data_IF_336907582831
#
_entry.id   IF_336907582831
#
_cell.length_a   1.000
_cell.length_b   1.000
_cell.length_c   1.000
_cell.angle_alpha   90.00
_cell.angle_beta   90.00
_cell.angle_gamma   90.00
#
_symmetry.space_group_name_H-M   'P 1'
#
loop_
_entity.id
_entity.type
_entity.pdbx_description
1 polymer ?
#
# COMPACT_ATOMS: atom_id res chain seq x y z
N UNK A 1 2.90 -0.21 -17.67
CA UNK A 1 1.71 -1.37 -16.98
C UNK A 1 2.69 -2.38 -16.76
N UNK A 2 3.65 -3.54 -17.01
CA UNK A 2 4.35 -4.33 -16.97
C UNK A 2 4.89 -4.40 -15.01
N UNK A 3 5.58 -3.48 -15.11
CA UNK A 3 6.21 -3.12 -13.30
C UNK A 3 4.64 -2.62 -12.35
N UNK A 4 3.61 -1.88 -12.79
CA UNK A 4 2.81 -2.12 -12.00
C UNK A 4 2.02 -3.47 -11.61
N UNK A 5 1.71 -4.57 -12.50
CA UNK A 5 1.48 -5.37 -12.46
C UNK A 5 2.12 -6.18 -11.67
N UNK A 6 3.62 -6.34 -11.63
CA UNK A 6 4.42 -6.68 -10.93
C UNK A 6 4.40 -6.50 -9.55
N UNK A 7 4.27 -5.40 -8.84
CA UNK A 7 4.06 -4.80 -7.69
C UNK A 7 2.85 -5.15 -7.31
N UNK A 8 1.82 -5.53 -8.08
CA UNK A 8 0.64 -6.12 -7.35
C UNK A 8 0.77 -7.18 -7.04
N UNK A 9 0.89 -8.21 -7.64
CA UNK A 9 1.15 -9.38 -7.93
C UNK A 9 2.13 -9.76 -6.65
N UNK A 10 3.09 -8.84 -6.28
CA UNK A 10 4.30 -9.09 -4.81
C UNK A 10 3.21 -8.44 -4.05
N UNK A 11 2.92 -7.43 -3.97
CA UNK A 11 1.95 -6.88 -2.57
C UNK A 11 0.77 -8.09 -1.78
N UNK A 12 -0.29 -8.53 -3.07
CA UNK A 12 -0.86 -9.41 -3.31
C UNK A 12 -1.06 -10.91 -2.58
N UNK A 13 -0.08 -11.06 -3.09
CA UNK A 13 0.90 -12.86 -2.83
C UNK A 13 1.46 -12.28 -1.42
N UNK A 14 1.77 -11.41 -1.11
CA UNK A 14 2.41 -11.46 0.78
C UNK A 14 1.18 -11.50 1.58
N UNK A 15 0.10 -10.64 1.11
CA UNK A 15 -1.09 -10.71 2.13
C UNK A 15 -1.80 -12.00 2.05
N UNK A 16 -1.62 -12.75 0.70
CA UNK A 16 -2.39 -14.15 0.86
C UNK A 16 -1.25 -15.37 1.45
N UNK A 17 -0.19 -14.79 1.55
CA UNK A 17 0.57 -16.20 2.44
C UNK A 17 0.68 -15.71 4.16
N UNK A 18 0.50 -14.42 4.59
CA UNK A 18 -0.06 -13.88 5.61
C UNK A 18 -1.24 -14.34 6.45
N UNK A 19 -2.20 -14.17 5.56
CA UNK A 19 -3.82 -13.87 5.71
C UNK A 19 -4.03 -15.43 6.66
N UNK A 20 -5.03 -15.32 7.62
CA UNK A 20 -4.47 -16.70 9.07
C UNK A 20 -6.29 -17.27 7.95
N UNK A 21 -7.02 -16.54 7.40
CA UNK A 21 -8.29 -16.99 6.98
C UNK A 21 -8.55 -16.68 5.24
N UNK A 22 -9.45 -17.31 4.81
CA UNK A 22 -10.06 -16.89 3.26
C UNK A 22 -11.77 -17.09 3.44
N UNK A 23 -12.15 -15.75 2.73
CA UNK A 23 -12.02 -14.47 2.11
C UNK A 23 -11.06 -13.53 3.19
N UNK A 24 -9.91 -12.88 2.30
CA UNK A 24 -9.17 -12.05 2.81
C UNK A 24 -9.83 -10.59 2.53
N UNK A 25 -10.00 -9.17 3.24
CA UNK A 25 -10.32 -8.61 3.03
C UNK A 25 -8.88 -7.33 3.28
N UNK A 26 -9.38 -6.79 2.65
CA UNK A 26 -7.83 -5.34 1.91
C UNK A 26 -8.57 -4.09 1.67
N UNK A 27 -8.02 -3.12 2.37
CA UNK A 27 -7.76 -1.55 1.60
C UNK A 27 -6.52 -1.59 0.68
N UNK A 28 -7.00 -0.84 -0.35
CA UNK A 28 -5.99 -0.44 -1.12
C UNK A 28 -5.92 1.00 -0.98
N UNK A 29 -4.72 1.39 -0.39
CA UNK A 29 -4.59 3.14 0.33
C UNK A 29 -3.87 3.46 -0.36
N UNK A 30 -4.46 4.69 -0.99
CA UNK A 30 -3.94 5.59 -2.58
C UNK A 30 -3.90 4.74 -3.73
N UNK A 31 -5.86 4.15 -3.69
CA UNK A 31 -5.90 3.40 -5.01
C UNK A 31 -5.81 3.43 -6.22
N UNK A 32 -5.89 5.22 -6.30
CA UNK A 32 -5.65 5.86 -7.44
C UNK A 32 -7.07 6.13 -8.09
N UNK A 33 -6.82 5.67 -9.74
CA UNK A 33 -7.80 5.06 -10.80
C UNK A 33 -8.45 3.59 -10.44
N UNK A 34 -8.58 3.11 -9.51
CA UNK A 34 -8.73 1.54 -9.22
C UNK A 34 -8.50 0.66 -9.94
N UNK A 35 -6.72 0.46 -10.75
CA UNK A 35 -5.79 -0.29 -11.00
C UNK A 35 -5.52 -1.55 -10.61
N UNK A 36 -5.65 -1.60 -9.07
CA UNK A 36 -5.33 -2.79 -8.39
C UNK A 36 -6.79 -3.61 -8.50
N UNK A 37 -8.00 -3.03 -8.32
CA UNK A 37 -9.33 -3.75 -8.24
C UNK A 37 -9.25 -4.36 -10.24
N UNK A 38 -9.15 -3.68 -11.32
CA UNK A 38 -9.03 -3.63 -12.56
C UNK A 38 -8.18 -5.23 -12.56
N UNK A 39 -6.67 -4.96 -11.85
CA UNK A 39 -5.99 -6.82 -11.54
C UNK A 39 -6.59 -7.88 -10.90
N UNK A 40 -7.11 -7.42 -9.80
CA UNK A 40 -7.88 -8.74 -8.86
C UNK A 40 -9.11 -9.19 -10.15
N UNK A 41 -9.69 -8.39 -10.89
CA UNK A 41 -11.20 -8.97 -10.97
C UNK A 41 -10.59 -10.08 -12.31
N UNK A 42 -9.35 -10.17 -12.90
CA UNK A 42 -8.64 -10.47 -14.06
C UNK A 42 -7.53 -11.43 -13.50
N UNK A 43 -7.61 -12.20 -12.29
CA UNK A 43 -6.37 -12.38 -11.96
C UNK A 43 -6.82 -13.42 -11.11
N UNK A 44 -7.22 -15.16 -11.21
CA UNK A 44 -8.57 -15.92 -10.19
C UNK A 44 -7.38 -16.30 -8.78
N UNK A 45 -6.30 -16.21 -9.22
CA UNK A 45 -5.30 -16.61 -7.90
C UNK A 45 -5.59 -15.64 -6.91
N UNK A 46 -6.36 -14.50 -6.80
CA UNK A 46 -6.65 -13.34 -5.97
C UNK A 46 -7.94 -13.48 -5.87
N UNK A 47 -9.13 -14.37 -6.30
CA UNK A 47 -10.60 -14.23 -6.50
C UNK A 47 -11.47 -14.25 -4.89
N UNK A 48 -10.54 -14.90 -3.75
CA UNK A 48 -10.74 -14.68 -2.44
C UNK A 48 -10.39 -13.75 -1.68
N UNK A 49 -10.27 -11.86 -2.37
CA UNK A 49 -9.89 -10.92 -2.10
C UNK A 49 -11.01 -9.89 -2.13
N UNK A 50 -11.45 -9.98 -0.96
CA UNK A 50 -12.41 -8.48 -0.69
C UNK A 50 -11.74 -7.48 -0.53
N UNK A 51 -12.45 -6.40 -1.91
CA UNK A 51 -11.10 -5.32 -1.74
C UNK A 51 -12.19 -3.70 -1.56
N UNK A 52 -11.35 -3.32 -0.69
CA UNK A 52 -11.96 -1.31 -0.58
C UNK A 52 -10.45 -0.36 -1.36
N UNK A 53 -11.33 0.45 -1.96
CA UNK A 53 -10.16 1.44 -2.78
C UNK A 53 -10.57 2.82 -1.52
N UNK A 54 -9.30 3.27 -1.18
CA UNK A 54 -9.01 4.38 -0.44
C UNK A 54 -8.05 5.23 -0.98
N UNK A 55 -8.76 6.68 -1.33
CA UNK A 55 -7.82 7.28 -1.82
C UNK A 55 -7.90 8.78 -1.23
N UNK A 56 -7.25 10.09 -1.22
CA UNK A 56 -7.25 11.22 -0.29
C UNK A 56 -8.02 12.11 -1.86
N UNK A 57 -8.05 12.13 -2.88
CA UNK A 57 -7.96 12.78 -4.04
C UNK A 57 -9.29 12.43 -4.65
N UNK A 58 -10.19 13.51 -4.92
CA UNK A 58 -11.87 13.17 -5.04
C UNK A 58 -11.84 13.23 -6.52
N UNK A 59 -10.76 13.52 -7.52
CA UNK A 59 -10.78 13.27 -8.65
C UNK A 59 -10.62 11.70 -9.25
N UNK A 60 -9.33 11.10 -7.69
CA UNK A 60 -9.46 9.46 -8.68
C UNK A 60 -10.48 8.91 -8.26
N UNK A 61 -11.39 9.20 -6.76
CA UNK A 61 -12.65 8.48 -6.60
C UNK A 61 -13.41 8.50 -7.74
N UNK A 62 -13.66 9.85 -8.30
CA UNK A 62 -14.39 10.05 -9.10
C UNK A 62 -14.60 9.33 -10.43
N UNK A 63 -13.40 9.04 -10.98
CA UNK A 63 -12.72 8.22 -11.85
C UNK A 63 -12.48 6.60 -11.67
N UNK A 64 -12.80 6.36 -10.69
CA UNK A 64 -12.93 4.76 -9.91
C UNK A 64 -14.68 4.70 -10.56
N UNK A 65 -15.23 5.49 -9.68
CA UNK A 65 -16.82 5.30 -9.84
C UNK A 65 -17.41 5.29 -11.49
N UNK A 66 -16.71 5.71 -12.66
CA UNK A 66 -17.10 6.16 -13.88
C UNK A 66 -16.41 4.48 -14.39
N UNK A 67 -15.36 4.35 -14.12
CA UNK A 67 -15.14 2.87 -14.30
C UNK A 67 -15.48 1.49 -13.97
N UNK A 68 -15.57 1.39 -12.47
CA UNK A 68 -16.48 0.34 -12.01
C UNK A 68 -18.17 1.07 -11.18
N UNK A 69 -19.21 1.68 -12.21
CA UNK A 69 -20.00 1.78 -11.77
C UNK A 69 -21.03 0.56 -10.73
N UNK A 70 -20.68 -0.61 -11.13
CA UNK A 70 -21.10 -1.44 -10.40
C UNK A 70 -20.70 -1.57 -8.99
N UNK A 71 -19.77 -1.16 -8.34
CA UNK A 71 -18.64 -1.39 -7.68
C UNK A 71 -18.64 -0.23 -6.96
N UNK A 72 -19.35 1.03 -7.01
CA UNK A 72 -19.00 2.25 -6.28
C UNK A 72 -19.15 2.25 -4.84
N UNK A 73 -20.27 0.92 -4.17
CA UNK A 73 -19.70 1.32 -2.71
C UNK A 73 -17.92 0.66 -2.07
N UNK A 74 -17.53 -0.39 -2.96
CA UNK A 74 -15.92 -0.31 -2.66
C UNK A 74 -15.04 1.24 -2.36
N UNK A 75 -15.30 2.16 -2.58
CA UNK A 75 -14.43 3.09 -3.07
C UNK A 75 -14.68 4.50 -2.25
N UNK A 76 -13.87 4.77 -1.29
CA UNK A 76 -14.00 5.72 -0.50
C UNK A 76 -12.67 6.72 -0.26
N UNK A 77 -13.14 7.87 -0.56
CA UNK A 77 -12.91 9.24 0.05
C UNK A 77 -12.26 9.19 1.58
N UNK A 78 -10.74 9.56 1.50
CA UNK A 78 -10.32 9.08 2.70
C UNK A 78 -8.11 9.02 2.74
N UNK A 79 -7.69 8.68 4.13
CA UNK A 79 -6.93 8.42 4.13
C UNK A 79 -6.68 7.58 5.03
N UNK A 80 -7.49 6.51 5.21
CA UNK A 80 -7.45 5.09 5.69
C UNK A 80 -8.68 4.60 5.77
N UNK A 81 -9.03 3.31 5.87
CA UNK A 81 -10.15 2.62 5.46
C UNK A 81 -11.46 2.98 6.11
N UNK A 82 -12.83 2.86 6.28
CA UNK A 82 -13.74 3.54 6.90
C UNK A 82 -13.83 2.51 7.97
N UNK A 83 -13.90 1.16 7.87
CA UNK A 83 -14.05 -0.31 8.46
C UNK A 83 -12.94 -0.53 8.76
N UNK A 84 -12.95 -2.01 9.48
CA UNK A 84 -11.57 -2.45 10.05
C UNK A 84 -11.30 -3.69 8.80
N UNK A 85 -10.12 -3.58 8.01
CA UNK A 85 -9.74 -4.49 7.46
C UNK A 85 -8.40 -6.10 8.29
N UNK A 86 -8.39 -6.82 7.25
CA UNK A 86 -7.40 -7.69 7.80
C UNK A 86 -6.00 -7.28 7.37
N UNK A 87 -5.63 -6.54 6.21
CA UNK A 87 -4.64 -6.01 5.22
C UNK A 87 -4.85 -4.22 4.80
N UNK A 88 -4.24 -3.64 5.35
CA UNK A 88 -3.49 -2.00 4.45
C UNK A 88 -2.71 -2.17 3.45
N UNK A 89 -3.12 -2.52 2.02
CA UNK A 89 -1.70 -2.28 1.32
C UNK A 89 -2.44 -0.94 0.13
N UNK A 90 -0.17 -0.31 0.17
CA UNK A 90 0.36 0.36 -0.01
C UNK A 90 0.89 -0.16 -1.83
N UNK A 91 0.23 0.43 -2.85
CA UNK A 91 0.79 0.16 -4.05
C UNK A 91 1.00 1.60 -4.25
N UNK A 92 3.06 1.97 -4.57
CA UNK A 92 3.40 3.57 -5.31
C UNK A 92 2.77 4.09 -4.41
N UNK A 93 2.12 4.46 -3.30
CA UNK A 93 1.22 5.47 -3.05
C UNK A 93 2.14 6.31 -2.54
N UNK A 94 3.69 6.22 -1.98
CA UNK A 94 4.15 7.34 -1.06
C UNK A 94 5.59 7.51 -2.30
N UNK A 95 5.36 6.98 -3.01
CA UNK A 95 6.62 7.02 -3.89
C UNK A 95 6.48 8.57 -4.64
N UNK A 96 5.43 8.78 -5.15
CA UNK A 96 5.42 10.53 -5.41
C UNK A 96 5.21 11.63 -4.52
N UNK A 97 5.98 12.42 -4.63
CA UNK A 97 5.63 13.38 -3.58
C UNK A 97 5.76 15.25 -3.90
N UNK A 98 5.42 16.33 -3.32
CA UNK A 98 5.87 17.28 -3.87
C UNK A 98 6.58 17.97 -2.44
N UNK A 99 6.82 17.15 -1.51
CA UNK A 99 7.84 17.67 -0.42
C UNK A 99 9.28 17.68 -1.11
N UNK A 100 10.17 18.61 -0.80
CA UNK A 100 11.47 19.00 -1.07
C UNK A 100 12.22 17.88 0.09
N UNK A 101 11.60 17.69 0.93
CA UNK A 101 12.65 17.31 2.65
C UNK A 101 11.60 15.91 2.81
N UNK A 102 13.25 15.18 2.59
CA UNK A 102 12.65 13.46 2.24
C UNK A 102 12.44 13.25 4.31
N UNK A 103 12.84 13.90 5.60
CA UNK A 103 12.30 13.48 6.49
C UNK A 103 10.82 13.40 7.00
N UNK A 104 10.62 15.14 6.42
CA UNK A 104 9.12 15.36 6.61
C UNK A 104 8.58 14.44 5.78
N UNK A 105 8.60 14.26 5.01
CA UNK A 105 8.15 12.83 3.95
C UNK A 105 7.72 11.85 4.45
N UNK A 106 9.15 11.62 5.15
CA UNK A 106 8.99 10.20 6.06
C UNK A 106 8.21 10.31 7.31
N UNK A 107 8.49 11.11 8.06
CA UNK A 107 6.68 11.61 9.26
C UNK A 107 5.90 11.68 8.63
N UNK A 108 5.22 12.30 7.28
CA UNK A 108 3.60 11.66 6.74
C UNK A 108 3.46 10.08 6.43
N UNK A 109 4.11 9.86 6.02
CA UNK A 109 4.41 8.23 5.95
C UNK A 109 3.46 7.54 7.20
N UNK A 110 5.20 7.65 8.17
CA UNK A 110 4.44 6.93 9.29
C UNK A 110 3.06 7.70 9.80
N UNK A 111 2.65 8.46 10.06
CA UNK A 111 1.20 9.42 10.58
C UNK A 111 0.13 7.97 9.65
N UNK A 112 0.42 8.27 8.17
CA UNK A 112 -0.11 7.37 7.37
C UNK A 112 -0.47 6.01 8.14
N UNK A 113 0.65 5.18 8.54
CA UNK A 113 0.56 4.06 8.08
C UNK A 113 0.18 4.13 9.58
N UNK A 114 -0.02 4.36 10.81
CA UNK A 114 -0.65 4.66 11.93
C UNK A 114 -1.74 4.74 12.14
N UNK A 115 -2.12 5.18 11.58
CA UNK A 115 -3.83 5.09 10.97
C UNK A 115 -4.58 3.85 10.45
N UNK A 116 -3.02 3.47 9.61
CA UNK A 116 -3.76 2.36 8.62
C UNK A 116 -3.65 1.17 9.57
N UNK A 117 -2.83 1.44 10.50
CA UNK A 117 -2.55 -0.19 11.56
C UNK A 117 -3.45 -0.44 12.61
N UNK A 118 -4.28 1.54 12.82
CA UNK A 118 -5.31 0.83 13.84
C UNK A 118 -6.79 0.52 13.59
N UNK A 119 -6.59 0.15 11.99
CA UNK A 119 -8.07 -0.55 11.16
C UNK A 119 -7.22 -2.10 10.13
N UNK A 120 -6.54 -2.12 10.11
CA UNK A 120 -6.14 -3.53 9.76
C UNK A 120 -5.71 -4.34 10.82
N UNK A 121 -6.49 -5.35 11.02
CA UNK A 121 -6.70 -6.35 12.01
C UNK A 121 -5.03 -7.08 12.05
N UNK A 122 -4.45 -7.37 10.69
CA UNK A 122 -3.00 -8.09 10.97
C UNK A 122 -2.13 -7.28 10.15
N UNK A 123 -1.83 -6.39 9.64
CA UNK A 123 -0.90 -5.93 9.10
C UNK A 123 -0.68 -4.87 7.94
N UNK A 124 0.37 -4.13 7.32
CA UNK A 124 0.68 -3.29 6.33
C UNK A 124 1.22 -4.13 5.37
N UNK A 125 1.25 -3.66 4.00
CA UNK A 125 1.84 -4.24 3.11
C UNK A 125 2.18 -3.15 2.50
N UNK A 126 3.20 -2.73 1.91
CA UNK A 126 3.89 -1.43 1.15
C UNK A 126 4.82 -1.89 -0.22
N UNK A 127 5.02 -1.02 -0.75
CA UNK A 127 6.69 -0.50 -1.45
C UNK A 127 6.74 0.50 -1.36
N UNK A 128 8.07 0.29 -1.20
CA UNK A 128 8.70 2.01 -1.63
C UNK A 128 10.00 1.48 -2.29
N UNK A 129 10.09 2.54 -3.50
CA UNK A 129 11.54 2.65 -3.91
C UNK A 129 12.73 2.91 -2.60
N UNK A 130 13.62 2.61 -2.65
CA UNK A 130 14.87 2.37 -1.96
C UNK A 130 15.98 3.02 -2.55
N UNK A 131 16.80 3.42 -1.85
CA UNK A 131 18.31 4.13 -2.12
C UNK A 131 19.47 3.58 -0.56
N UNK A 132 20.74 3.75 -0.89
CA UNK A 132 21.81 3.76 0.48
C UNK A 132 21.52 4.75 1.36
N UNK A 133 20.51 6.03 0.94
CA UNK A 133 20.06 7.45 2.17
C UNK A 133 18.68 7.56 1.50
N UNK A 134 18.10 8.06 2.40
CA UNK A 134 16.52 8.43 2.13
C UNK A 134 16.98 9.66 1.37
N UNK A 135 16.20 10.05 0.42
CA UNK A 135 16.46 10.96 -0.53
C UNK A 135 14.90 11.59 -1.34
N UNK A 136 15.21 12.69 -2.08
CA UNK A 136 13.73 12.94 -3.03
C UNK A 136 14.88 13.74 -4.63
N UNK A 137 14.28 12.90 -5.45
CA UNK A 137 14.67 13.32 -6.80
C UNK A 137 13.54 13.34 -8.10
N UNK A 138 13.49 14.25 -8.36
CA UNK A 138 12.57 14.39 -9.52
C UNK A 138 10.75 14.22 -8.98
N UNK A 139 10.77 14.73 -7.94
CA UNK A 139 9.33 14.05 -6.94
C UNK A 139 9.38 12.69 -6.60
N UNK A 140 10.09 11.85 -6.65
CA UNK A 140 9.98 10.86 -6.53
C UNK A 140 10.69 10.78 -5.27
N UNK A 141 10.63 10.20 -4.12
CA UNK A 141 10.97 9.90 -2.91
C UNK A 141 11.45 8.37 -3.24
N UNK A 142 12.74 7.90 -2.51
CA UNK A 142 13.67 6.89 -1.76
C UNK A 142 13.61 7.01 -0.73
N UNK A 143 13.36 5.55 0.00
CA UNK A 143 14.05 5.78 1.35
C UNK A 143 14.89 5.01 1.72
N UNK A 144 15.33 5.28 2.94
CA UNK A 144 16.61 4.10 3.16
C UNK A 144 16.16 3.03 4.01
N UNK A 145 15.98 1.53 3.60
CA UNK A 145 15.53 0.63 3.98
C UNK A 145 15.68 0.44 5.06
N UNK A 146 17.31 0.28 5.54
CA UNK A 146 17.13 0.17 6.89
C UNK A 146 16.43 1.15 8.09
N UNK A 147 16.78 2.14 8.13
CA UNK A 147 16.01 3.52 8.39
C UNK A 147 14.30 3.41 8.67
N UNK A 148 14.07 2.76 7.76
CA UNK A 148 12.57 2.75 7.31
C UNK A 148 12.31 1.10 8.56
N UNK A 149 13.16 0.18 8.40
CA UNK A 149 12.77 -0.86 9.05
C UNK A 149 12.83 -0.52 10.94
N UNK A 150 13.92 -0.24 11.42
CA UNK A 150 14.14 0.23 12.36
C UNK A 150 13.01 1.27 12.98
N UNK A 151 12.73 2.49 12.42
CA UNK A 151 11.46 3.07 12.62
C UNK A 151 10.20 2.46 12.77
N UNK A 152 9.84 1.60 11.50
CA UNK A 152 8.84 0.99 11.65
C UNK A 152 8.31 0.00 12.97
N UNK A 153 9.66 -1.03 13.71
CA UNK A 153 9.80 -2.19 14.81
C UNK A 153 9.31 -1.00 15.86
N UNK A 154 9.63 0.19 15.77
CA UNK A 154 10.14 0.98 16.92
C UNK A 154 8.47 1.50 16.91
N UNK A 155 7.62 2.18 15.99
CA UNK A 155 6.35 2.82 16.06
C UNK A 155 5.15 2.20 16.11
N UNK A 156 5.51 0.85 15.37
CA UNK A 156 4.08 0.26 14.83
C UNK A 156 4.30 -1.34 15.12
N UNK A 157 5.30 -2.35 14.46
CA UNK A 157 5.57 -3.51 14.88
C UNK A 157 6.42 -4.33 14.22
N UNK A 158 6.80 -5.60 14.19
CA UNK A 158 8.12 -6.11 13.39
C UNK A 158 7.39 -6.25 11.79
N UNK A 159 8.55 -5.93 11.13
CA UNK A 159 8.89 -5.59 9.97
C UNK A 159 9.70 -6.23 9.63
N UNK A 160 9.23 -7.25 8.10
CA UNK A 160 9.99 -7.59 7.11
C UNK A 160 10.15 -6.80 5.57
N UNK A 161 11.19 -7.01 4.92
CA UNK A 161 11.46 -6.33 3.74
C UNK A 161 11.66 -7.39 2.87
N UNK A 162 11.40 -7.49 1.32
CA UNK A 162 12.43 -8.27 0.68
C UNK A 162 12.12 -7.59 -0.70
N UNK A 163 13.04 -7.31 -1.71
CA UNK A 163 13.54 -6.79 -2.93
C UNK A 163 12.51 -7.27 -4.11
N UNK A 164 12.06 -6.44 -4.95
CA UNK A 164 11.39 -6.97 -6.09
C UNK A 164 12.02 -7.21 -6.93
N UNK A 165 11.21 -8.78 -7.99
CA UNK A 165 13.14 -9.21 -9.01
C UNK A 165 12.60 -8.11 -10.01
N UNK A 166 11.42 -6.86 -10.52
CA UNK A 166 11.01 -6.86 -11.76
C UNK A 166 11.28 -5.18 -11.48
N UNK A 167 11.71 -4.64 -10.30
CA UNK A 167 11.90 -3.17 -10.28
C UNK A 167 13.14 -2.88 -9.73
N UNK A 168 14.30 -2.37 -9.95
CA UNK A 168 15.35 -1.91 -9.40
C UNK A 168 14.98 -1.37 -8.60
N UNK A 169 15.79 -0.86 -6.75
CA UNK A 169 14.90 -0.24 -6.22
C UNK A 169 14.02 -0.76 -5.08
N UNK A 170 12.80 -0.90 -6.03
CA UNK A 170 11.17 -1.45 -5.55
C UNK A 170 11.77 -2.41 -4.22
N UNK A 171 11.16 -2.04 -3.37
CA UNK A 171 11.30 -2.99 -2.06
C UNK A 171 10.14 -3.02 -1.47
N UNK A 172 9.06 -4.52 -1.30
CA UNK A 172 7.80 -4.86 -0.80
C UNK A 172 8.44 -5.06 1.28
N UNK A 173 7.43 -4.19 1.93
CA UNK A 173 7.72 -4.16 3.30
C UNK A 173 5.98 -4.95 3.93
N UNK A 174 6.11 -5.67 4.95
CA UNK A 174 5.30 -5.71 5.52
C UNK A 174 5.28 -5.75 7.09
N UNK A 175 4.81 -4.73 7.54
CA UNK A 175 4.44 -4.62 9.19
C UNK A 175 3.14 -5.13 9.42
N UNK A 176 4.11 -5.93 10.78
CA UNK A 176 2.76 -6.71 11.72
C UNK A 176 2.08 -6.09 12.58
N UNK A 177 1.12 -6.53 13.11
CA UNK A 177 0.73 -5.85 14.60
C UNK A 177 1.44 -6.41 15.91
N UNK A 178 1.90 -5.58 16.13
CA UNK A 178 2.44 -6.19 17.73
C UNK A 178 1.17 -6.90 18.46
N UNK A 179 1.87 -7.96 19.07
CA UNK A 179 0.89 -8.93 20.22
C UNK A 179 1.37 -8.30 21.62
#
# INVERSE_FOLDING_TARGET
>A
QTSQIARFDALLSLVHQLAPQKPVTIADVGCGYGAMLAFLIKTPAYAQTIYHGVDINRAMIAACHQTFPADNALFTMGNAPPKSVDFCVFSGTFNLTHSENPDLWMDYIFVCLERCMARARYGLVLNLLCAPKAKIESQIFYADRAAFIRRAEAMIGPTHAQSTKYVSGDVSFVITRKT
#
